data_IF_084454109242
#
_entry.id   IF_084454109242
#
_cell.length_a   1.000
_cell.length_b   1.000
_cell.length_c   1.000
_cell.angle_alpha   90.00
_cell.angle_beta   90.00
_cell.angle_gamma   90.00
#
_symmetry.space_group_name_H-M   'P 1'
#
loop_
_entity.id
_entity.type
_entity.pdbx_description
1 polymer ?
#
# COMPACT_ATOMS: atom_id res chain seq x y z
N UNK A 1 -22.47 4.02 17.23
CA UNK A 1 -21.92 4.71 15.82
C UNK A 1 -21.17 4.21 14.75
N UNK A 2 -21.51 4.19 13.36
CA UNK A 2 -21.00 3.55 13.02
C UNK A 2 -19.34 4.78 12.23
N UNK A 3 -18.31 4.02 12.81
CA UNK A 3 -17.05 4.66 12.49
C UNK A 3 -17.03 5.33 11.48
N UNK A 4 -17.03 6.08 11.03
CA UNK A 4 -16.64 6.58 9.49
C UNK A 4 -15.40 6.21 8.88
N UNK A 5 -15.42 5.27 7.67
CA UNK A 5 -14.09 5.13 7.44
C UNK A 5 -14.50 6.06 5.97
N UNK A 6 -12.90 6.79 5.91
CA UNK A 6 -11.94 7.61 5.00
C UNK A 6 -11.23 6.86 4.18
N UNK A 7 -11.41 7.13 2.92
CA UNK A 7 -10.46 6.33 2.01
C UNK A 7 -9.86 7.40 1.51
N UNK A 8 -7.79 7.35 1.73
CA UNK A 8 -7.00 8.43 1.60
C UNK A 8 -5.42 7.51 1.10
N UNK A 9 -4.70 8.34 -0.01
CA UNK A 9 -2.93 7.68 0.20
C UNK A 9 -2.62 8.06 1.79
N UNK A 10 -1.33 6.53 1.02
CA UNK A 10 -0.53 6.55 2.24
C UNK A 10 0.34 8.02 2.37
N UNK A 11 0.51 8.04 3.48
CA UNK A 11 2.10 9.04 3.89
C UNK A 11 3.06 8.33 4.79
N UNK A 12 3.89 9.08 5.14
CA UNK A 12 4.92 8.53 5.85
C UNK A 12 4.91 8.68 7.44
N UNK A 13 4.54 8.60 7.49
CA UNK A 13 3.69 8.83 9.27
C UNK A 13 2.49 7.73 9.36
N UNK A 14 2.15 6.91 8.40
CA UNK A 14 1.20 5.77 8.44
C UNK A 14 2.32 4.21 8.89
N UNK A 15 3.38 4.45 8.42
CA UNK A 15 4.37 3.43 8.51
C UNK A 15 4.22 2.51 9.50
N UNK A 16 4.05 2.89 10.60
CA UNK A 16 4.20 2.14 11.78
C UNK A 16 2.85 1.44 11.93
N UNK A 17 1.76 2.31 11.13
CA UNK A 17 0.14 1.49 11.98
C UNK A 17 -0.02 0.34 10.37
N UNK A 18 0.41 0.79 9.10
CA UNK A 18 0.62 0.14 7.86
C UNK A 18 1.53 -1.36 8.16
N UNK A 19 2.42 -1.47 9.21
CA UNK A 19 3.02 -2.14 9.38
C UNK A 19 2.44 -3.54 10.21
N UNK A 20 1.62 -2.42 11.57
CA UNK A 20 0.61 -3.55 12.43
C UNK A 20 -0.45 -4.10 11.80
N UNK A 21 -0.74 -3.27 10.51
CA UNK A 21 -2.19 -4.21 9.55
C UNK A 21 -1.56 -4.94 9.18
N UNK A 22 -0.68 -5.00 8.32
CA UNK A 22 -0.10 -6.20 7.54
C UNK A 22 0.58 -7.69 8.48
N UNK A 23 1.19 -7.26 9.91
CA UNK A 23 1.09 -8.02 10.39
C UNK A 23 -0.35 -8.81 11.06
N UNK A 24 -0.75 -8.08 11.58
CA UNK A 24 -2.26 -8.44 11.83
C UNK A 24 -2.95 -9.75 10.98
N UNK A 25 -2.98 -9.17 9.54
CA UNK A 25 -3.92 -9.53 8.29
C UNK A 25 -2.82 -11.13 7.97
N UNK A 26 -1.88 -10.85 7.57
CA UNK A 26 -0.96 -11.91 7.46
C UNK A 26 -0.27 -12.81 8.16
N UNK A 27 -0.14 -12.12 9.16
CA UNK A 27 0.86 -13.05 10.41
C UNK A 27 2.13 -12.95 10.13
N UNK A 28 2.72 -11.83 9.73
CA UNK A 28 4.14 -11.93 9.20
C UNK A 28 4.57 -10.32 9.29
N UNK A 29 5.90 -10.42 9.95
CA UNK A 29 6.69 -9.04 9.83
C UNK A 29 7.12 -8.41 8.25
N UNK A 30 6.94 -6.82 8.71
CA UNK A 30 7.59 -6.06 7.69
C UNK A 30 8.36 -5.34 8.12
N UNK A 31 9.93 -5.44 7.29
CA UNK A 31 10.62 -4.77 7.84
C UNK A 31 10.78 -3.14 7.22
N UNK A 32 11.61 -2.42 7.75
CA UNK A 32 11.46 -0.98 7.10
C UNK A 32 11.80 -1.15 5.22
N UNK A 33 13.32 -2.14 5.30
CA UNK A 33 13.78 -2.27 3.92
C UNK A 33 12.93 -3.40 2.56
N UNK A 34 12.47 -4.12 3.54
CA UNK A 34 11.41 -5.04 2.63
C UNK A 34 10.03 -3.51 2.18
N UNK A 35 9.67 -3.32 2.84
CA UNK A 35 9.02 -1.96 2.52
C UNK A 35 9.20 -1.13 1.69
N UNK A 36 10.42 -0.88 1.82
CA UNK A 36 11.09 0.18 0.67
C UNK A 36 11.23 -0.39 -0.85
N UNK A 37 11.95 -1.68 -0.93
CA UNK A 37 12.16 -2.23 -1.47
C UNK A 37 10.81 -2.69 -2.58
N UNK A 38 9.49 -2.65 -1.69
CA UNK A 38 8.76 -2.96 -2.57
C UNK A 38 7.84 -2.26 -3.18
N UNK A 39 8.03 -1.01 -2.60
CA UNK A 39 6.68 0.54 -2.65
C UNK A 39 7.26 1.33 -2.63
N UNK A 40 8.54 1.53 -2.88
CA UNK A 40 9.70 2.70 -3.25
C UNK A 40 10.57 2.65 -4.27
N UNK A 41 10.55 1.37 -4.94
CA UNK A 41 11.41 1.70 -6.02
C UNK A 41 11.66 2.85 -6.74
N UNK A 42 12.18 2.94 -7.30
CA UNK A 42 12.84 4.08 -8.75
C UNK A 42 11.81 3.30 -9.97
N UNK A 43 12.36 2.34 -10.05
CA UNK A 43 11.68 1.65 -11.47
C UNK A 43 10.10 1.48 -11.27
N UNK A 44 9.66 1.45 -9.96
CA UNK A 44 8.14 0.72 -9.93
C UNK A 44 7.53 1.47 -9.22
N UNK A 45 6.39 2.55 -9.99
CA UNK A 45 5.64 3.84 -9.19
C UNK A 45 4.39 2.99 -8.28
N UNK A 46 4.35 2.56 -6.64
CA UNK A 46 3.35 2.19 -6.18
C UNK A 46 2.57 3.25 -5.38
N UNK A 47 0.84 3.23 -5.25
CA UNK A 47 0.33 3.84 -4.94
C UNK A 47 -0.63 3.18 -3.84
N UNK A 48 0.21 3.34 -2.59
CA UNK A 48 -0.88 2.83 -1.39
C UNK A 48 -2.17 3.83 -0.93
N UNK A 49 -3.35 2.97 -0.92
CA UNK A 49 -4.56 3.59 -0.28
C UNK A 49 -4.79 3.52 0.83
N UNK A 50 -5.57 3.47 1.59
CA UNK A 50 -5.51 3.18 3.45
C UNK A 50 -7.24 3.68 3.42
N UNK A 51 -7.75 2.57 4.10
CA UNK A 51 -8.94 2.82 4.75
C UNK A 51 -8.93 2.94 6.18
N UNK A 52 -9.24 4.76 6.65
CA UNK A 52 -8.89 4.95 7.92
C UNK A 52 -10.22 5.38 8.74
N UNK A 53 -10.01 4.84 10.05
CA UNK A 53 -11.11 4.85 10.92
C UNK A 53 -11.55 6.58 11.47
N UNK A 54 -12.18 7.01 12.08
CA UNK A 54 -12.69 8.14 12.59
C UNK A 54 -11.54 8.61 13.60
N UNK A 55 -11.10 7.63 14.31
CA UNK A 55 -9.98 8.12 15.48
C UNK A 55 -8.30 7.64 14.47
N UNK A 56 -8.19 7.74 13.20
CA UNK A 56 -6.97 7.49 13.06
C UNK A 56 -6.20 6.39 12.57
N UNK A 57 -6.84 5.34 12.78
CA UNK A 57 -6.34 3.79 12.58
C UNK A 57 -6.37 3.17 10.97
N UNK A 58 -5.80 2.60 11.11
CA UNK A 58 -5.66 1.79 8.92
C UNK A 58 -6.15 0.53 9.47
N UNK A 59 -7.53 0.40 8.43
CA UNK A 59 -8.04 -0.76 9.03
C UNK A 59 -8.33 -1.56 8.06
N UNK A 60 -7.26 -1.28 6.50
CA UNK A 60 -7.53 -1.76 5.47
C UNK A 60 -6.65 -0.75 4.48
N UNK A 61 -5.75 -1.97 3.58
CA UNK A 61 -4.96 -1.30 2.27
C UNK A 61 -5.39 -1.73 1.03
N UNK A 62 -4.74 -0.84 0.17
CA UNK A 62 -5.18 -1.35 -1.27
C UNK A 62 -3.71 -0.85 -2.21
N UNK A 63 -2.94 -1.62 -2.87
CA UNK A 63 -2.00 -1.35 -3.69
C UNK A 63 -2.14 -1.66 -4.94
N UNK A 64 -1.75 -0.13 -5.71
CA UNK A 64 -1.90 -0.61 -7.39
C UNK A 64 -0.07 -0.22 -7.33
N UNK A 65 0.20 -1.07 -8.04
CA UNK A 65 1.94 -0.62 -9.15
C UNK A 65 1.70 -1.01 -10.03
N UNK A 66 2.28 -0.05 -10.68
CA UNK A 66 1.90 0.76 -11.87
C UNK A 66 3.27 -0.15 -12.74
N UNK A 67 3.07 -0.60 -13.99
CA UNK A 67 4.33 -1.61 -14.18
C UNK A 67 3.79 -1.87 -16.04
N UNK A 68 4.81 -1.89 -16.85
CA UNK A 68 5.05 -1.67 -17.88
C UNK A 68 5.28 -3.51 -18.70
N UNK A 69 3.82 -3.84 -18.88
CA UNK A 69 3.72 -5.37 -19.21
C UNK A 69 3.82 -5.36 -20.79
N UNK A 70 4.66 -6.71 -21.29
CA UNK A 70 4.54 -6.68 -22.85
C UNK A 70 3.71 -7.95 -23.43
N UNK A 71 3.14 -8.01 -24.09
CA UNK A 71 2.63 -8.75 -24.89
C UNK A 71 3.31 -9.31 -26.67
N UNK A 72 3.60 -9.56 -26.68
CA UNK A 72 4.42 -10.03 -27.91
C UNK A 72 5.12 -9.01 -27.75
N UNK A 73 5.05 -7.82 -29.50
CA UNK A 73 6.07 -7.20 -29.32
C UNK A 73 5.71 -5.60 -28.53
N UNK A 74 4.46 -5.56 -28.00
CA UNK A 74 3.87 -4.15 -27.48
C UNK A 74 3.50 -4.22 -26.55
N UNK A 75 3.93 -2.99 -25.92
CA UNK A 75 4.36 -2.85 -24.14
C UNK A 75 3.52 -1.69 -23.91
N UNK A 76 2.82 -2.18 -22.61
CA UNK A 76 1.95 -1.21 -22.55
C UNK A 76 1.85 -1.23 -20.95
N UNK A 77 1.54 -0.08 -20.32
CA UNK A 77 1.20 0.31 -19.33
C UNK A 77 -0.13 -0.40 -17.91
N UNK A 78 0.58 -0.94 -17.12
CA UNK A 78 -0.93 -1.97 -16.40
C UNK A 78 -1.01 -1.45 -14.84
N UNK A 79 -2.25 -1.70 -14.16
CA UNK A 79 -2.23 -1.47 -12.51
C UNK A 79 -2.48 -2.79 -11.73
#
# INVERSE_FOLDING_TARGET
MSDSIIYREYESKDFNSYKQLYKSVFSKEMSSEHFNWKFKSEEMDAIIFCAVTGNGDIVGSRVVMITEVANGEQTYKAA
#
